data_IF_827427308780
#
_entry.id   IF_827427308780
#
_cell.length_a   1.000
_cell.length_b   1.000
_cell.length_c   1.000
_cell.angle_alpha   90.00
_cell.angle_beta   90.00
_cell.angle_gamma   90.00
#
_symmetry.space_group_name_H-M   'P 1'
#
loop_
_entity.id
_entity.type
_entity.pdbx_description
1 polymer ?
#
# COMPACT_ATOMS: atom_id res chain seq x y z
N UNK A 1 -3.43 4.97 17.52
CA UNK A 1 -2.26 4.46 18.41
C UNK A 1 -1.37 5.35 17.38
N UNK A 2 -0.84 5.28 16.48
CA UNK A 2 0.34 6.27 15.98
C UNK A 2 0.43 7.84 16.53
N UNK A 3 -0.78 8.70 16.95
CA UNK A 3 -1.18 9.86 17.29
C UNK A 3 -0.66 10.19 18.71
N UNK A 4 -0.93 8.59 19.47
CA UNK A 4 -0.17 8.43 20.83
C UNK A 4 1.19 8.37 21.07
N UNK A 5 1.72 7.98 19.95
CA UNK A 5 3.33 7.17 20.16
C UNK A 5 3.84 8.83 19.54
N UNK A 6 3.34 9.23 18.36
CA UNK A 6 4.29 10.60 18.05
C UNK A 6 3.54 11.59 18.83
N UNK A 7 2.99 11.55 20.03
CA UNK A 7 2.61 12.72 20.91
C UNK A 7 1.74 13.58 20.00
N UNK A 8 1.42 13.32 19.18
CA UNK A 8 0.12 14.06 18.15
C UNK A 8 0.87 15.08 17.87
N UNK A 9 2.39 15.12 17.07
CA UNK A 9 3.51 16.33 16.47
C UNK A 9 3.03 15.74 15.05
N UNK A 10 2.77 14.76 14.25
CA UNK A 10 2.53 14.58 12.72
C UNK A 10 1.29 14.69 12.30
N UNK A 11 1.21 15.19 11.52
CA UNK A 11 -0.19 15.75 10.88
C UNK A 11 -0.64 14.34 9.53
N UNK A 12 -0.39 13.59 10.03
CA UNK A 12 -0.34 12.16 8.98
C UNK A 12 -1.03 10.92 9.27
N UNK A 13 -1.49 10.57 8.16
CA UNK A 13 -3.04 9.80 8.03
C UNK A 13 -2.19 8.55 7.78
N UNK A 14 -2.53 7.16 8.77
CA UNK A 14 -1.92 5.55 8.39
C UNK A 14 -3.52 4.89 8.06
N UNK A 15 -3.87 4.23 7.20
CA UNK A 15 -4.50 3.03 6.10
C UNK A 15 -4.25 1.86 6.13
N UNK A 16 -5.10 1.19 5.22
CA UNK A 16 -4.55 -0.35 4.74
C UNK A 16 -3.25 -0.13 3.52
N UNK A 17 -1.88 -0.64 3.34
CA UNK A 17 -1.07 -0.74 2.56
C UNK A 17 -1.56 -1.55 1.29
N UNK A 18 -1.41 -1.07 0.00
CA UNK A 18 -1.80 -1.63 -1.39
C UNK A 18 -0.32 -2.54 -1.38
N UNK A 19 0.63 -2.52 -0.87
CA UNK A 19 2.06 -3.13 -1.01
C UNK A 19 1.70 -5.03 -0.23
N UNK A 20 0.48 -4.90 0.25
CA UNK A 20 -0.18 -6.11 1.22
C UNK A 20 -0.94 -6.83 0.56
N UNK A 21 -1.33 -6.07 -0.76
CA UNK A 21 -2.83 -7.13 -1.71
C UNK A 21 -2.43 -8.38 -2.10
N UNK A 22 -1.72 -8.43 -2.88
CA UNK A 22 -0.83 -9.65 -3.60
C UNK A 22 -0.34 -10.58 -2.41
N UNK A 23 0.49 -10.24 -1.77
CA UNK A 23 0.59 -10.97 -0.53
C UNK A 23 -0.32 -12.08 0.61
N UNK A 24 -1.24 -10.72 0.82
CA UNK A 24 -3.11 -11.39 1.48
C UNK A 24 -3.46 -12.26 0.42
N UNK A 25 -3.59 -11.94 -1.06
CA UNK A 25 -4.51 -12.78 -1.65
C UNK A 25 -3.98 -14.16 -1.38
N UNK A 26 -2.80 -14.43 -1.73
CA UNK A 26 -1.86 -15.59 -2.08
C UNK A 26 -1.86 -16.27 -0.81
N UNK A 27 -1.56 -15.39 0.45
CA UNK A 27 -1.77 -15.97 2.11
C UNK A 27 -3.00 -16.94 2.48
N UNK A 28 -3.97 -15.75 1.56
CA UNK A 28 -5.03 -16.43 2.02
C UNK A 28 -5.74 -17.61 1.34
N UNK A 29 -5.22 -17.41 0.19
CA UNK A 29 -5.73 -18.95 -0.73
C UNK A 29 -4.79 -19.99 -0.20
N UNK A 30 -3.38 -20.03 0.38
CA UNK A 30 -2.94 -20.98 0.31
C UNK A 30 -2.72 -21.44 1.98
N UNK A 31 -2.85 -20.75 3.19
CA UNK A 31 -2.96 -20.77 4.38
C UNK A 31 -4.00 -21.04 5.16
N UNK A 32 -4.94 -19.66 4.65
CA UNK A 32 -6.31 -19.49 5.09
C UNK A 32 -6.17 -18.14 5.98
N UNK A 33 -6.90 -17.27 6.50
CA UNK A 33 -7.13 -15.73 7.00
C UNK A 33 -6.09 -16.29 8.36
N UNK A 34 -6.74 -17.15 9.05
CA UNK A 34 -5.67 -16.96 10.49
C UNK A 34 -4.38 -16.78 10.52
N UNK A 35 -3.86 -17.92 9.53
CA UNK A 35 -2.47 -17.75 9.57
C UNK A 35 -2.06 -17.12 8.77
N UNK A 36 -2.28 -15.98 7.76
CA UNK A 36 -1.96 -14.87 6.71
C UNK A 36 -1.77 -13.77 7.68
N UNK A 37 -2.85 -13.22 8.94
CA UNK A 37 -2.87 -12.63 9.33
C UNK A 37 -1.83 -12.48 10.62
N UNK A 38 -1.11 -13.85 11.24
CA UNK A 38 0.51 -14.05 11.79
C UNK A 38 0.98 -13.32 10.68
N UNK A 39 1.55 -13.81 9.41
CA UNK A 39 2.60 -13.17 8.85
C UNK A 39 2.31 -11.29 8.76
N UNK A 40 1.23 -11.18 8.81
CA UNK A 40 1.09 -9.40 9.01
C UNK A 40 1.12 -8.68 9.97
N UNK A 41 0.96 -9.39 10.60
CA UNK A 41 1.38 -9.07 12.28
C UNK A 41 3.23 -8.92 12.57
N UNK A 42 3.71 -9.97 12.11
CA UNK A 42 5.29 -9.75 11.99
C UNK A 42 5.87 -8.84 11.52
N UNK A 43 5.22 -8.73 10.06
CA UNK A 43 5.42 -7.07 9.41
C UNK A 43 5.62 -6.23 10.26
N UNK A 44 4.60 -6.04 11.32
CA UNK A 44 3.85 -4.47 12.64
C UNK A 44 5.19 -4.84 13.58
N UNK A 45 6.03 -6.40 13.91
CA UNK A 45 6.98 -6.68 14.56
C UNK A 45 7.90 -6.36 13.82
N UNK A 46 8.00 -5.89 12.90
CA UNK A 46 9.55 -5.80 12.19
C UNK A 46 9.70 -4.14 11.90
N UNK A 47 8.32 -3.55 11.61
CA UNK A 47 8.98 -2.14 11.75
C UNK A 47 9.31 -1.73 13.41
N UNK A 48 8.67 -2.31 14.10
CA UNK A 48 9.28 -2.37 15.54
C UNK A 48 11.00 -2.39 16.19
N UNK A 49 11.41 -3.89 15.42
CA UNK A 49 12.66 -4.35 15.26
C UNK A 49 13.55 -2.83 14.77
N UNK A 50 13.13 -2.33 13.34
CA UNK A 50 13.66 -1.16 12.56
C UNK A 50 13.39 -0.08 13.38
N UNK A 51 12.47 0.31 13.96
CA UNK A 51 12.55 1.45 15.17
C UNK A 51 13.34 1.23 15.94
N UNK A 52 13.55 0.18 16.63
CA UNK A 52 14.75 0.42 17.49
C UNK A 52 16.71 0.44 16.61
N UNK A 53 16.58 -0.34 15.74
CA UNK A 53 17.59 0.09 14.99
C UNK A 53 18.07 1.65 14.63
N UNK A 54 16.93 2.11 13.72
CA UNK A 54 17.09 3.07 13.79
C UNK A 54 17.50 4.60 14.47
N UNK A 55 16.34 4.17 16.33
CA UNK A 55 17.18 4.66 17.61
C UNK A 55 18.40 4.47 17.91
N UNK A 56 19.23 3.22 17.72
CA UNK A 56 20.25 2.82 18.13
C UNK A 56 21.51 3.76 16.96
N UNK A 57 21.32 3.56 15.79
CA UNK A 57 22.13 3.82 14.51
C UNK A 57 21.96 4.96 14.21
N UNK A 58 20.69 5.97 14.45
CA UNK A 58 20.54 6.97 13.70
C UNK A 58 19.54 6.35 12.16
N UNK A 59 19.28 7.52 11.69
CA UNK A 59 18.10 7.02 10.27
C UNK A 59 18.95 6.64 8.69
N UNK A 60 20.91 7.33 9.49
CA UNK A 60 21.43 6.77 8.05
C UNK A 60 21.86 5.33 8.22
N UNK A 61 21.35 4.38 8.66
CA UNK A 61 21.56 3.02 8.64
C UNK A 61 20.64 2.51 8.17
N UNK A 62 19.27 3.27 7.79
CA UNK A 62 18.58 2.52 7.06
C UNK A 62 18.77 2.82 5.32
N UNK A 63 19.31 4.12 4.93
CA UNK A 63 19.69 4.41 4.23
C UNK A 63 20.91 3.44 3.43
N UNK A 64 21.93 2.84 4.47
CA UNK A 64 22.89 1.68 3.78
C UNK A 64 22.13 0.40 3.43
N UNK A 65 21.12 -0.25 4.39
CA UNK A 65 20.52 -1.39 4.25
C UNK A 65 19.87 -1.19 2.79
N UNK A 66 18.90 -0.33 2.93
CA UNK A 66 17.77 0.24 1.76
C UNK A 66 17.79 1.54 1.08
N UNK A 67 18.90 1.62 0.46
CA UNK A 67 19.12 2.49 -0.49
C UNK A 67 18.38 2.61 -1.38
N UNK A 68 17.89 3.54 -2.19
CA UNK A 68 17.16 4.27 -3.35
C UNK A 68 17.67 3.23 -4.53
N UNK A 69 18.17 2.66 -4.83
CA UNK A 69 18.72 1.70 -5.83
C UNK A 69 18.14 0.44 -5.52
N UNK A 70 17.35 -0.09 -4.28
CA UNK A 70 17.01 -1.28 -3.71
C UNK A 70 15.89 -0.67 -3.61
N UNK A 71 14.81 0.35 -3.08
CA UNK A 71 14.01 0.76 -2.57
C UNK A 71 13.16 1.26 -4.06
N UNK A 72 13.59 1.70 -5.00
CA UNK A 72 12.97 2.48 -6.16
C UNK A 72 12.02 1.16 -6.55
N UNK A 73 13.40 0.62 -7.09
CA UNK A 73 12.51 -1.11 -7.94
C UNK A 73 11.96 -1.74 -7.25
N UNK A 74 11.99 -2.09 -6.02
CA UNK A 74 11.08 -2.78 -5.36
C UNK A 74 9.73 -2.51 -5.06
N UNK A 75 9.57 -0.40 -5.17
CA UNK A 75 8.33 0.04 -5.00
C UNK A 75 7.56 -0.21 -6.47
N UNK A 76 8.47 0.08 -7.66
CA UNK A 76 7.70 -0.42 -8.98
C UNK A 76 7.11 -1.77 -9.60
N UNK A 77 7.97 -2.91 -8.75
CA UNK A 77 7.69 -4.00 -8.96
C UNK A 77 6.20 -4.04 -8.08
N UNK A 78 5.97 -4.18 -6.75
CA UNK A 78 4.77 -3.56 -6.31
C UNK A 78 3.36 -3.25 -7.44
N UNK A 79 3.43 -1.75 -7.78
CA UNK A 79 2.87 -1.66 -8.77
C UNK A 79 2.52 -2.34 -9.71
N UNK A 80 3.77 -2.64 -10.63
CA UNK A 80 3.54 -3.85 -11.67
C UNK A 80 3.05 -5.05 -11.67
N UNK A 81 3.44 -5.70 -10.43
CA UNK A 81 2.32 -6.71 -10.26
C UNK A 81 0.85 -6.51 -9.75
N UNK A 82 0.52 -5.71 -9.35
CA UNK A 82 -0.96 -5.24 -8.97
C UNK A 82 -1.36 -4.81 -10.20
N UNK A 83 -0.91 -4.18 -11.13
CA UNK A 83 -1.32 -3.69 -12.35
C UNK A 83 -1.95 -5.27 -13.19
N UNK A 84 -2.00 -6.11 -13.15
CA UNK A 84 -2.69 -7.61 -13.83
C UNK A 84 -3.88 -7.54 -13.04
N UNK A 85 -3.38 -7.43 -11.38
CA UNK A 85 -5.40 -7.31 -10.81
C UNK A 85 -6.04 -6.53 -10.88
N UNK A 86 -5.78 -5.20 -11.52
CA UNK A 86 -6.74 -3.61 -11.51
C UNK A 86 -6.65 -4.06 -13.43
N UNK A 87 -6.08 -4.63 -14.32
CA UNK A 87 -6.67 -5.19 -15.67
C UNK A 87 -7.89 -6.07 -15.63
N UNK A 88 -7.26 -7.21 -15.10
CA UNK A 88 -8.53 -7.96 -15.01
C UNK A 88 -9.49 -7.82 -14.08
N UNK A 89 -10.00 -7.09 -13.34
CA UNK A 89 -11.15 -6.43 -12.58
C UNK A 89 -11.35 -5.08 -13.72
N UNK A 90 -10.53 -4.75 -14.33
CA UNK A 90 -11.15 -3.23 -15.64
C UNK A 90 -12.14 -4.55 -16.49
N UNK A 91 -11.76 -5.72 -17.20
CA UNK A 91 -12.02 -6.57 -17.71
C UNK A 91 -12.89 -7.12 -17.82
N UNK A 92 -13.71 -7.29 -15.97
CA UNK A 92 -14.62 -7.52 -15.71
C UNK A 92 -14.74 -9.00 -14.77
N UNK A 93 -13.13 -9.37 -14.46
CA UNK A 93 -12.83 -10.51 -14.33
C UNK A 93 -12.51 -10.33 -12.57
N UNK A 94 -12.81 -11.10 -11.72
CA UNK A 94 -12.20 -11.75 -10.41
C UNK A 94 -10.52 -10.97 -10.74
N UNK A 95 -10.09 -10.44 -9.54
CA UNK A 95 -8.46 -9.48 -9.77
C UNK A 95 -7.65 -10.61 -9.68
N UNK A 96 -7.65 -12.11 -9.91
CA UNK A 96 -6.96 -13.63 -10.12
C UNK A 96 -6.94 -14.14 -11.87
N UNK A 97 -8.32 -13.08 -12.04
CA UNK A 97 -8.66 -13.39 -13.38
C UNK A 97 -9.08 -14.65 -13.81
N UNK A 98 -9.64 -15.56 -12.60
CA UNK A 98 -10.12 -16.58 -12.43
C UNK A 98 -11.49 -17.09 -13.20
N UNK A 99 -12.25 -15.60 -12.81
CA UNK A 99 -13.91 -16.16 -12.41
C UNK A 99 -14.32 -14.47 -13.32
N UNK A 100 -15.19 -14.74 -14.70
CA UNK A 100 -15.59 -13.33 -15.45
C UNK A 100 -17.12 -12.84 -14.45
N UNK A 101 -17.30 -11.72 -14.15
CA UNK A 101 -18.29 -11.45 -13.60
C UNK A 101 -19.27 -10.44 -14.05
N UNK A 102 -18.65 -9.51 -15.10
CA UNK A 102 -19.38 -8.53 -16.08
C UNK A 102 -18.81 -8.98 -17.51
N UNK A 103 -19.67 -9.11 -18.43
CA UNK A 103 -19.44 -8.84 -19.85
C UNK A 103 -18.31 -7.68 -20.32
N UNK A 104 -16.73 -8.52 -21.14
CA UNK A 104 -15.68 -8.16 -21.28
C UNK A 104 -16.32 -6.40 -22.21
N UNK A 105 -17.14 -6.54 -22.93
CA UNK A 105 -16.97 -4.72 -23.73
C UNK A 105 -18.01 -3.69 -22.84
N UNK A 106 -18.62 -4.49 -21.71
CA UNK A 106 -19.50 -3.53 -20.78
C UNK A 106 -18.24 -2.94 -19.94
N UNK A 107 -17.89 -4.37 -19.23
CA UNK A 107 -16.60 -3.86 -18.33
C UNK A 107 -15.55 -2.82 -18.69
N UNK A 108 -14.95 -2.96 -19.91
CA UNK A 108 -14.02 -1.88 -20.13
C UNK A 108 -14.82 -0.88 -20.18
N UNK A 109 -15.93 -0.15 -20.69
CA UNK A 109 -16.55 1.21 -20.84
C UNK A 109 -16.85 1.39 -19.37
N UNK A 110 -17.09 0.64 -18.35
CA UNK A 110 -17.33 1.57 -17.21
C UNK A 110 -15.78 1.49 -16.29
N UNK A 111 -15.03 0.85 -16.82
CA UNK A 111 -13.68 1.09 -15.90
C UNK A 111 -12.61 2.01 -17.04
N UNK A 112 -13.37 2.26 -18.04
CA UNK A 112 -12.49 3.30 -18.68
C UNK A 112 -13.58 4.77 -18.27
N UNK A 113 -14.60 5.10 -17.88
CA UNK A 113 -15.27 5.98 -17.73
C UNK A 113 -15.05 6.61 -16.45
N UNK A 114 -14.68 5.00 -15.21
CA UNK A 114 -14.40 5.70 -14.04
C UNK A 114 -13.10 6.19 -13.97
N UNK A 115 -12.17 5.35 -14.80
CA UNK A 115 -10.86 5.99 -14.61
C UNK A 115 -11.05 7.15 -15.49
N UNK A 116 -11.18 7.81 -16.24
CA UNK A 116 -11.04 9.23 -17.18
C UNK A 116 -12.13 10.38 -15.73
N UNK A 117 -13.09 9.93 -15.65
CA UNK A 117 -13.59 10.22 -14.17
C UNK A 117 -12.45 10.74 -13.11
N UNK A 118 -11.64 10.13 -12.85
CA UNK A 118 -10.24 10.20 -12.07
C UNK A 118 -9.66 11.32 -12.19
N UNK A 119 -9.13 10.68 -13.71
CA UNK A 119 -8.00 11.86 -14.48
C UNK A 119 -8.42 13.21 -14.43
N UNK A 120 -9.84 13.13 -14.93
CA UNK A 120 -10.01 14.39 -15.28
C UNK A 120 -10.71 15.45 -13.76
N UNK A 121 -11.03 14.55 -12.65
CA UNK A 121 -10.88 15.17 -11.75
C UNK A 121 -10.01 15.25 -10.93
N UNK A 122 -9.04 14.81 -11.27
CA UNK A 122 -7.51 14.63 -10.48
C UNK A 122 -7.05 16.20 -10.95
N UNK A 123 -6.88 16.72 -12.80
CA UNK A 123 -6.41 17.57 -13.45
C UNK A 123 -6.47 18.67 -13.38
N UNK A 124 -8.54 18.70 -13.53
CA UNK A 124 -9.02 19.96 -13.74
C UNK A 124 -10.02 20.27 -12.12
N UNK A 125 -10.46 19.43 -11.60
CA UNK A 125 -11.08 19.22 -10.14
C UNK A 125 -10.52 21.07 -9.37
N UNK A 126 -11.77 21.67 -8.98
CA UNK A 126 -11.25 22.81 -8.15
C UNK A 126 -12.03 22.77 -6.90
N UNK A 127 -10.93 23.09 -5.39
CA UNK A 127 -11.53 22.81 -4.10
C UNK A 127 -11.44 21.83 -3.49
N UNK A 128 -12.81 21.05 -3.04
CA UNK A 128 -12.61 20.08 -2.26
C UNK A 128 -12.69 18.42 -3.82
N UNK A 129 -13.16 19.07 -5.14
CA UNK A 129 -13.12 17.86 -6.09
C UNK A 129 -11.95 17.53 -6.29
N UNK A 130 -10.68 18.33 -6.04
CA UNK A 130 -9.08 17.68 -6.32
C UNK A 130 -8.82 17.13 -5.30
N UNK A 131 -9.36 17.27 -3.89
CA UNK A 131 -9.03 16.33 -3.11
C UNK A 131 -10.10 14.66 -2.88
N UNK A 132 -10.89 14.64 -3.87
CA UNK A 132 -11.47 13.15 -3.55
C UNK A 132 -11.87 12.78 -5.03
N UNK A 133 -10.34 12.93 -5.80
CA UNK A 133 -10.99 12.22 -7.65
C UNK A 133 -11.15 10.99 -7.56
N UNK A 134 -10.45 10.23 -6.95
CA UNK A 134 -10.90 8.65 -6.55
C UNK A 134 -12.80 8.59 -6.35
N UNK A 135 -13.07 9.13 -5.19
CA UNK A 135 -14.02 9.21 -4.70
C UNK A 135 -15.57 9.20 -6.10
N UNK A 136 -14.89 10.33 -6.56
CA UNK A 136 -15.93 10.79 -7.64
C UNK A 136 -16.37 9.85 -9.23
N UNK A 137 -14.68 9.05 -9.27
CA UNK A 137 -14.49 7.96 -9.98
C UNK A 137 -15.54 7.15 -10.09
N UNK A 138 -15.76 6.51 -8.76
CA UNK A 138 -16.59 5.45 -7.75
C UNK A 138 -18.05 5.88 -8.10
N UNK A 139 -18.31 7.20 -7.76
CA UNK A 139 -19.00 7.52 -7.82
C UNK A 139 -20.37 7.53 -8.95
N UNK A 140 -19.38 8.27 -10.16
CA UNK A 140 -20.01 7.81 -12.11
C UNK A 140 -19.83 6.52 -12.55
N UNK A 141 -18.93 5.44 -11.91
CA UNK A 141 -18.88 4.49 -12.36
C UNK A 141 -19.99 4.06 -11.70
N UNK A 142 -19.87 3.80 -10.52
CA UNK A 142 -21.04 3.38 -9.72
C UNK A 142 -22.85 3.49 -10.30
N UNK A 143 -23.17 5.37 -10.31
CA UNK A 143 -23.87 5.65 -11.38
C UNK A 143 -24.40 4.75 -12.27
N UNK A 144 -22.96 4.85 -13.45
CA UNK A 144 -23.82 4.32 -14.50
C UNK A 144 -23.61 2.97 -14.91
N UNK A 145 -23.24 1.98 -14.05
CA UNK A 145 -23.90 0.68 -13.53
C UNK A 145 -25.06 0.43 -12.99
N UNK A 146 -25.77 1.17 -12.27
CA UNK A 146 -27.58 1.14 -11.94
C UNK A 146 -28.09 0.91 -13.34
N UNK A 147 -28.16 1.36 -13.97
CA UNK A 147 -28.94 1.08 -15.29
C UNK A 147 -28.96 0.11 -16.08
N UNK A 148 -27.41 -0.83 -16.42
CA UNK A 148 -26.76 -2.18 -16.71
C UNK A 148 -27.10 -3.08 -15.70
N UNK A 149 -28.08 -2.72 -14.47
CA UNK A 149 -28.58 -4.25 -13.70
C UNK A 149 -27.40 -4.40 -12.83
N UNK A 150 -26.00 -3.78 -12.75
CA UNK A 150 -24.86 -4.76 -12.44
C UNK A 150 -24.54 -4.68 -10.87
N UNK A 151 -25.27 -3.71 -10.33
CA UNK A 151 -25.46 -3.77 -8.90
C UNK A 151 -26.81 -4.58 -7.79
N UNK A 152 -26.63 -5.11 -7.48
CA UNK A 152 -26.59 -5.98 -6.74
C UNK A 152 -27.11 -5.20 -5.02
N UNK A 153 -28.35 -4.86 -4.93
CA UNK A 153 -28.52 -4.37 -3.46
C UNK A 153 -29.08 -5.61 -2.38
N UNK A 154 -28.99 -6.14 -2.79
CA UNK A 154 -29.40 -7.85 -1.52
C UNK A 154 -28.26 -7.80 -0.34
N UNK A 155 -27.33 -7.25 -0.47
CA UNK A 155 -26.25 -7.13 0.69
C UNK A 155 -26.72 -6.07 1.68
N UNK A 156 -26.99 -5.35 1.27
CA UNK A 156 -27.40 -3.80 1.72
C UNK A 156 -28.93 -4.02 2.18
N UNK A 157 -29.88 -4.71 2.07
CA UNK A 157 -31.09 -4.61 2.34
C UNK A 157 -31.09 -5.82 3.44
N UNK A 158 -30.19 -7.22 3.59
CA UNK A 158 -30.03 -8.01 4.37
C UNK A 158 -29.06 -7.30 5.28
N UNK A 159 -28.16 -6.43 5.78
CA UNK A 159 -27.45 -6.11 6.29
C UNK A 159 -27.98 -5.71 7.64
N UNK A 160 -27.36 -5.12 9.04
CA UNK A 160 -28.00 -4.63 9.84
C UNK A 160 -27.68 -3.09 9.92
N UNK A 161 -28.16 -2.30 10.64
CA UNK A 161 -27.50 -1.16 10.91
C UNK A 161 -26.08 -1.17 11.32
N UNK A 162 -26.48 -2.15 12.83
CA UNK A 162 -25.55 -2.09 13.59
C UNK A 162 -25.00 -2.87 13.29
N UNK A 163 -23.34 -3.46 13.17
CA UNK A 163 -22.91 -4.93 13.09
C UNK A 163 -21.35 -4.93 13.79
N UNK A 164 -21.23 -5.66 14.14
CA UNK A 164 -19.37 -6.06 14.44
C UNK A 164 -18.71 -6.64 13.36
N UNK A 165 -17.67 -5.94 13.46
CA UNK A 165 -16.72 -6.42 12.36
C UNK A 165 -16.44 -7.96 12.72
N UNK A 166 -15.97 -8.69 11.78
CA UNK A 166 -16.18 -10.08 11.73
C UNK A 166 -14.12 -10.19 12.30
N UNK A 167 -14.34 -10.22 13.36
CA UNK A 167 -12.41 -10.12 14.20
C UNK A 167 -11.87 -11.29 14.30
N UNK A 168 -10.97 -11.44 13.27
CA UNK A 168 -10.20 -12.60 12.64
C UNK A 168 -8.78 -13.00 13.37
N UNK A 169 -8.64 -13.70 14.58
CA UNK A 169 -7.15 -13.81 15.26
C UNK A 169 -6.40 -14.18 14.91
N UNK A 170 -5.09 -13.39 14.85
CA UNK A 170 -3.81 -14.95 13.98
C UNK A 170 -3.72 -16.01 14.58
N UNK A 171 -3.56 -17.44 13.85
CA UNK A 171 -2.74 -18.53 14.08
C UNK A 171 -1.44 -18.78 13.61
N UNK A 172 -0.83 -19.42 15.05
CA UNK A 172 1.03 -19.10 14.06
C UNK A 172 0.94 -20.16 12.87
N UNK A 173 1.67 -19.60 11.80
CA UNK A 173 1.94 -19.87 10.58
C UNK A 173 3.75 -19.61 10.39
N UNK A 174 4.52 -19.59 10.39
CA UNK A 174 5.95 -19.59 10.45
C UNK A 174 6.60 -19.37 8.68
N UNK A 175 5.18 -20.13 8.33
CA UNK A 175 5.57 -20.07 6.16
C UNK A 175 5.01 -18.43 6.15
N UNK A 176 4.10 -18.15 6.43
CA UNK A 176 2.78 -17.24 6.04
C UNK A 176 3.95 -15.80 6.75
N UNK A 177 4.92 -15.71 7.55
CA UNK A 177 5.80 -14.65 7.92
C UNK A 177 6.71 -14.75 7.34
N UNK A 178 7.44 -15.67 6.91
CA UNK A 178 8.84 -16.03 6.06
C UNK A 178 8.17 -15.25 4.92
N UNK A 179 6.85 -15.53 4.46
CA UNK A 179 6.64 -14.73 3.02
C UNK A 179 6.36 -13.70 2.93
N UNK A 180 5.82 -12.96 4.19
CA UNK A 180 5.10 -11.74 4.17
C UNK A 180 6.18 -10.13 5.12
N UNK A 181 7.44 -11.15 5.65
CA UNK A 181 8.12 -10.23 6.02
C UNK A 181 8.77 -9.71 5.00
N UNK A 182 9.38 -9.94 3.80
CA UNK A 182 10.13 -9.24 3.27
C UNK A 182 9.67 -8.10 2.58
N UNK A 183 8.31 -8.61 2.18
CA UNK A 183 7.22 -7.04 2.03
C UNK A 183 7.16 -5.95 2.78
N UNK A 184 7.10 -5.70 3.64
CA UNK A 184 7.71 -5.10 5.35
C UNK A 184 8.59 -3.87 4.63
N UNK A 185 9.28 -4.42 3.80
CA UNK A 185 10.53 -3.52 3.57
C UNK A 185 9.97 -2.21 2.41
N UNK A 186 9.23 -2.72 1.56
CA UNK A 186 8.47 -1.56 1.05
C UNK A 186 7.91 -0.18 1.44
N UNK A 187 6.75 -0.99 2.52
CA UNK A 187 5.90 0.19 3.13
C UNK A 187 6.60 1.09 3.99
N UNK A 188 7.64 0.27 4.94
CA UNK A 188 8.71 0.65 5.70
C UNK A 188 9.69 1.98 4.92
N UNK A 189 9.73 1.88 3.74
CA UNK A 189 10.76 2.62 3.11
C UNK A 189 9.71 4.20 2.52
N UNK A 190 8.29 3.66 2.24
CA UNK A 190 7.24 4.91 1.68
C UNK A 190 7.23 5.10 3.02
N UNK A 191 6.79 5.00 4.11
CA UNK A 191 6.73 5.68 5.37
C UNK A 191 7.77 6.84 5.80
N UNK A 192 8.75 6.59 5.45
CA UNK A 192 10.36 7.13 5.64
C UNK A 192 9.64 8.89 4.67
N UNK A 193 9.89 8.40 3.10
CA UNK A 193 9.38 9.38 2.30
C UNK A 193 8.34 10.18 2.55
N UNK A 194 7.19 9.70 2.89
CA UNK A 194 6.05 10.00 3.38
C UNK A 194 6.21 11.07 4.41
N UNK A 195 7.21 10.66 5.72
CA UNK A 195 7.46 11.65 6.81
C UNK A 195 8.10 13.05 6.34
N UNK A 196 9.00 12.79 5.44
CA UNK A 196 10.03 13.85 5.01
C UNK A 196 9.28 14.53 3.87
N UNK A 197 8.09 14.12 3.42
CA UNK A 197 7.26 14.87 2.82
C UNK A 197 6.55 15.76 3.00
N UNK A 198 6.04 14.93 4.27
CA UNK A 198 5.18 16.16 5.49
C UNK A 198 5.67 17.07 6.08
N UNK A 199 7.12 16.47 6.76
CA UNK A 199 7.96 17.54 6.78
C UNK A 199 7.98 18.82 6.27
N UNK A 200 8.36 18.53 4.73
CA UNK A 200 8.59 19.46 4.02
C UNK A 200 7.06 20.58 4.13
N UNK A 201 6.11 19.91 3.52
CA UNK A 201 5.08 20.51 3.45
C UNK A 201 4.77 21.39 4.96
N UNK A 202 4.90 21.04 6.09
CA UNK A 202 4.30 21.83 7.60
C UNK A 202 5.64 22.53 7.43
N UNK A 203 7.24 22.35 7.31
CA UNK A 203 7.89 23.28 7.60
C UNK A 203 8.71 22.65 8.75
N UNK A 204 8.69 21.05 9.13
CA UNK A 204 8.92 20.92 10.18
C UNK A 204 9.89 19.88 9.85
N UNK A 205 10.88 19.32 10.98
CA UNK A 205 11.96 17.90 10.81
C UNK A 205 10.94 16.71 11.90
N UNK A 206 10.26 16.23 11.01
CA UNK A 206 10.10 14.99 11.80
C UNK A 206 10.88 14.07 11.64
N UNK A 207 11.61 13.36 11.47
CA UNK A 207 12.96 13.12 11.33
C UNK A 207 13.72 12.98 12.63
N UNK A 208 13.96 14.54 13.34
CA UNK A 208 14.33 14.77 14.28
C UNK A 208 13.22 14.70 15.66
N UNK A 209 12.19 15.36 15.36
CA UNK A 209 10.84 15.19 16.33
C UNK A 209 9.56 14.62 15.82
N UNK A 210 9.07 14.26 16.36
CA UNK A 210 9.77 13.11 17.60
C UNK A 210 10.19 12.21 17.17
N UNK A 211 11.17 11.97 15.94
CA UNK A 211 12.31 11.41 15.50
C UNK A 211 11.43 10.21 14.30
N UNK A 212 11.95 9.73 13.50
CA UNK A 212 11.23 8.72 12.39
C UNK A 212 11.42 6.88 13.15
N UNK A 213 12.49 6.69 14.51
CA UNK A 213 12.52 5.70 15.11
C UNK A 213 10.28 5.73 15.95
N UNK A 214 10.22 6.72 16.41
CA UNK A 214 8.85 7.13 16.93
C UNK A 214 7.68 6.58 15.70
N UNK A 215 8.00 7.38 14.61
CA UNK A 215 7.24 7.36 13.71
C UNK A 215 6.79 6.15 13.40
N UNK A 216 8.41 5.39 12.48
CA UNK A 216 7.95 3.72 12.40
C UNK A 216 7.47 2.86 13.25
N UNK A 217 7.83 3.03 14.69
CA UNK A 217 6.61 2.66 16.22
C UNK A 217 5.92 2.49 16.21
N UNK A 218 5.21 3.47 16.03
CA UNK A 218 3.35 3.81 16.01
C UNK A 218 3.06 3.10 14.15
N UNK A 219 3.46 3.35 13.53
CA UNK A 219 3.28 2.63 12.26
C UNK A 219 3.28 1.33 12.63
N UNK A 220 4.36 0.08 12.94
CA UNK A 220 4.47 -0.92 13.35
C UNK A 220 2.94 -1.52 14.29
N UNK A 221 2.95 -0.79 15.68
CA UNK A 221 2.22 -1.23 16.75
C UNK A 221 0.59 -1.35 15.91
N UNK A 222 0.07 0.18 15.10
CA UNK A 222 -0.67 -0.06 13.89
C UNK A 222 -1.18 -1.44 13.03
N UNK A 223 -0.02 -2.12 13.04
CA UNK A 223 0.17 -2.34 11.76
C UNK A 223 0.12 -3.92 12.14
N UNK A 224 0.25 -4.30 14.09
CA UNK A 224 0.44 -5.65 14.52
C UNK A 224 -0.99 -5.39 15.49
N UNK A 225 -1.55 -4.50 15.30
CA UNK A 225 -3.29 -4.52 16.15
C UNK A 225 -4.24 -4.68 14.83
N UNK A 226 -3.65 -4.09 13.79
CA UNK A 226 -4.71 -4.22 12.83
C UNK A 226 -4.90 -5.55 12.20
N UNK A 227 -3.43 -6.44 11.99
CA UNK A 227 -3.10 -7.79 11.61
C UNK A 227 -4.32 -8.70 13.04
N UNK A 228 -3.94 -8.32 14.17
CA UNK A 228 -4.37 -9.62 15.51
C UNK A 228 -5.67 -8.94 15.61
N UNK A 229 -6.30 -7.49 14.75
CA UNK A 229 -8.32 -7.75 14.79
C UNK A 229 -8.69 -8.15 13.26
N UNK A 230 -7.94 -9.09 12.56
CA UNK A 230 -8.20 -9.42 11.77
C UNK A 230 -7.88 -8.33 10.55
N UNK A 231 -7.34 -7.18 10.22
CA UNK A 231 -7.45 -6.04 9.35
C UNK A 231 -5.99 -6.08 8.50
N UNK A 232 -6.02 -5.58 6.99
CA UNK A 232 -4.80 -5.30 6.95
C UNK A 232 -3.85 -4.41 7.19
N UNK A 233 -2.47 -4.61 7.31
CA UNK A 233 -1.35 -3.88 7.37
C UNK A 233 -1.50 -2.16 7.31
N UNK A 234 -1.09 -1.16 7.64
CA UNK A 234 -0.84 -0.20 7.94
C UNK A 234 0.23 0.62 7.16
N UNK A 235 -0.46 1.38 6.05
CA UNK A 235 1.06 2.17 5.81
C UNK A 235 0.22 3.92 6.03
N UNK A 236 1.47 4.58 5.86
CA UNK A 236 1.17 6.10 5.70
C UNK A 236 0.45 6.23 4.21
N UNK A 237 -0.26 7.62 4.40
CA UNK A 237 -0.85 7.94 2.74
C UNK A 237 -0.69 9.00 2.07
N UNK A 238 0.27 9.33 1.24
CA UNK A 238 1.17 10.07 0.28
C UNK A 238 -0.42 11.26 0.48
N UNK A 239 -1.45 10.97 -0.44
CA UNK A 239 -2.19 11.32 -1.00
C UNK A 239 -2.91 12.28 0.24
N UNK A 240 -3.29 11.99 1.56
CA UNK A 240 -3.36 12.64 2.61
C UNK A 240 -2.33 13.63 3.03
N UNK A 241 -1.24 13.51 2.90
CA UNK A 241 -0.47 14.28 2.55
C UNK A 241 -0.17 15.54 2.20
N UNK A 242 -0.70 15.31 0.62
CA UNK A 242 -0.75 16.01 -0.30
C UNK A 242 -2.16 17.37 0.12
N UNK A 243 -3.48 16.49 0.39
CA UNK A 243 -4.65 17.14 0.77
C UNK A 243 -4.34 18.25 1.67
N UNK A 244 -3.44 17.53 3.00
CA UNK A 244 -3.19 18.29 4.18
C UNK A 244 -2.42 19.86 3.84
N UNK A 245 -1.52 19.27 2.76
CA UNK A 245 -0.93 20.32 2.03
C UNK A 245 -1.43 21.52 1.28
N UNK A 246 -2.68 21.31 0.48
CA UNK A 246 -3.28 21.77 -0.48
C UNK A 246 -4.52 22.35 0.63
N UNK A 247 -4.82 22.24 1.59
CA UNK A 247 -5.64 22.74 2.78
C UNK A 247 -5.30 23.38 3.66
N UNK A 248 -3.41 23.38 3.75
CA UNK A 248 -2.68 24.34 4.75
C UNK A 248 -3.40 23.68 5.77
N UNK A 249 -4.02 23.22 6.54
CA UNK A 249 -4.29 22.44 7.41
C UNK A 249 -3.57 21.38 8.73
N UNK A 250 -2.67 21.46 9.13
CA UNK A 250 -1.26 20.85 9.97
C UNK A 250 -1.78 20.44 11.09
N UNK A 251 -2.88 20.35 11.83
CA UNK A 251 -3.24 19.98 13.10
C UNK A 251 -3.10 18.52 13.03
N UNK A 252 -2.38 17.57 13.24
CA UNK A 252 -3.10 16.33 13.61
C UNK A 252 -3.95 15.86 14.53
N UNK A 253 -4.52 16.51 14.84
CA UNK A 253 -5.75 15.99 16.01
C UNK A 253 -6.85 15.75 14.88
N UNK A 254 -7.14 16.36 13.56
CA UNK A 254 -7.77 16.31 12.44
C UNK A 254 -7.57 14.67 12.32
N UNK A 255 -6.63 14.23 11.88
CA UNK A 255 -6.10 12.88 12.00
C UNK A 255 -6.57 11.85 12.90
N UNK A 256 -6.56 12.27 14.05
CA UNK A 256 -7.35 11.48 14.76
C UNK A 256 -8.71 11.20 15.04
N UNK A 257 -9.30 12.48 14.81
CA UNK A 257 -10.90 12.59 14.26
C UNK A 257 -11.42 11.41 13.55
N UNK A 258 -10.49 12.00 11.98
CA UNK A 258 -10.57 11.28 10.78
C UNK A 258 -10.60 9.63 11.10
N UNK A 259 -9.50 9.18 11.80
CA UNK A 259 -9.86 7.44 12.39
C UNK A 259 -10.50 7.51 13.04
N UNK A 260 -11.35 8.31 14.65
CA UNK A 260 -12.22 8.03 15.19
C UNK A 260 -13.70 7.77 14.13
N UNK A 261 -13.86 8.20 13.36
CA UNK A 261 -14.76 8.27 12.25
C UNK A 261 -14.70 7.24 11.13
N UNK A 262 -13.92 7.03 10.92
CA UNK A 262 -13.83 5.60 10.13
C UNK A 262 -13.71 4.62 11.16
N UNK A 263 -13.31 4.63 12.04
CA UNK A 263 -14.01 3.16 13.30
C UNK A 263 -15.44 3.83 13.63
N UNK A 264 -16.31 4.67 14.10
CA UNK A 264 -17.43 4.52 13.78
C UNK A 264 -18.14 4.24 12.92
N UNK A 265 -17.70 4.57 11.46
CA UNK A 265 -18.41 4.30 10.22
C UNK A 265 -17.97 2.13 10.08
N UNK A 266 -17.12 1.92 10.72
CA UNK A 266 -17.14 0.43 10.27
C UNK A 266 -18.01 -0.50 10.87
N UNK A 267 -19.07 -0.17 12.38
CA UNK A 267 -19.79 -0.29 13.00
C UNK A 267 -21.23 -0.32 12.31
N UNK A 268 -21.53 0.36 11.22
CA UNK A 268 -22.59 0.50 10.23
C UNK A 268 -22.77 0.29 9.24
N UNK A 269 -23.17 -1.64 9.40
CA UNK A 269 -23.00 -2.62 8.32
C UNK A 269 -24.03 -2.33 6.81
N UNK A 270 -24.62 -1.28 6.91
CA UNK A 270 -25.12 -1.02 5.43
C UNK A 270 -24.02 -0.25 4.85
N UNK A 271 -23.59 0.34 5.72
CA UNK A 271 -22.15 1.01 4.60
C UNK A 271 -21.22 0.05 4.01
N UNK A 272 -21.05 -0.71 5.31
CA UNK A 272 -19.59 -2.16 4.16
C UNK A 272 -20.78 -2.95 3.49
N UNK A 273 -22.06 -3.40 3.60
CA UNK A 273 -22.44 -3.87 2.55
C UNK A 273 -22.81 -3.37 1.19
N UNK A 274 -23.25 -1.67 1.52
CA UNK A 274 -22.84 -0.94 0.41
C UNK A 274 -21.68 -1.01 -0.22
N UNK A 275 -20.46 -0.89 0.10
CA UNK A 275 -19.07 -1.10 -0.33
C UNK A 275 -19.01 -2.65 -1.25
N UNK A 276 -19.75 -3.43 -0.76
CA UNK A 276 -19.29 -4.57 -1.68
C UNK A 276 -20.16 -4.58 -2.59
N UNK A 277 -20.93 -3.75 -2.98
CA UNK A 277 -22.04 -3.60 -4.53
C UNK A 277 -21.54 -3.04 -4.89
N UNK A 278 -20.43 -2.43 -4.79
CA UNK A 278 -19.10 -1.79 -6.02
C UNK A 278 -19.00 -2.80 -7.23
N UNK A 279 -19.04 -2.09 -8.43
CA UNK A 279 -19.25 -3.29 -9.69
C UNK A 279 -17.45 -3.27 -9.54
N UNK A 280 -16.80 -4.58 -9.98
CA UNK A 280 -15.77 -4.98 -10.05
C UNK A 280 -14.78 -4.02 -11.62
N UNK A 281 -15.39 -3.77 -12.39
CA UNK A 281 -15.09 -3.04 -13.60
C UNK A 281 -14.61 -1.52 -12.73
N UNK A 282 -15.44 -0.63 -11.88
CA UNK A 282 -15.38 0.39 -11.56
C UNK A 282 -14.38 0.25 -10.67
N UNK A 283 -14.07 -0.71 -9.68
CA UNK A 283 -12.45 -0.82 -9.05
C UNK A 283 -11.15 -1.18 -9.71
N UNK A 284 -11.81 -2.26 -11.13
CA UNK A 284 -10.66 -1.90 -11.65
C UNK A 284 -9.84 -0.41 -12.60
N UNK A 285 -11.00 0.26 -13.06
CA UNK A 285 -10.77 1.04 -13.76
C UNK A 285 -10.00 2.40 -12.78
N UNK A 286 -10.33 2.57 -11.85
CA UNK A 286 -9.44 3.14 -10.74
C UNK A 286 -8.48 2.59 -9.90
N UNK A 287 -8.15 1.47 -10.13
CA UNK A 287 -7.16 0.30 -9.75
C UNK A 287 -5.70 0.73 -10.45
N UNK A 288 -6.01 0.74 -12.00
CA UNK A 288 -4.66 1.12 -13.23
C UNK A 288 -4.31 2.33 -12.63
N UNK A 289 -5.12 3.22 -12.37
CA UNK A 289 -4.66 4.60 -11.81
C UNK A 289 -3.54 4.41 -10.95
N UNK A 290 -4.20 3.87 -9.78
CA UNK A 290 -3.27 3.81 -8.28
C UNK A 290 -2.52 2.84 -8.25
N UNK A 291 -2.40 1.34 -8.94
CA UNK A 291 -0.82 0.78 -9.03
C UNK A 291 -0.43 1.57 -10.17
N UNK A 292 -0.47 2.18 -10.97
CA UNK A 292 0.13 3.16 -12.26
C UNK A 292 0.89 4.03 -11.08
N UNK A 293 0.14 4.75 -10.33
CA UNK A 293 1.17 5.88 -9.04
C UNK A 293 2.12 5.53 -8.35
N UNK A 294 1.46 4.45 -8.03
CA UNK A 294 2.82 3.62 -7.21
C UNK A 294 4.35 3.20 -7.63
N UNK A 295 3.79 2.18 -9.07
CA UNK A 295 4.79 2.43 -9.73
C UNK A 295 6.07 3.59 -10.46
N UNK A 296 5.05 4.95 -10.06
CA UNK A 296 5.38 6.41 -10.85
C UNK A 296 6.29 6.76 -9.26
N UNK A 297 5.87 6.30 -8.49
CA UNK A 297 6.54 6.78 -7.19
C UNK A 297 8.36 6.01 -6.64
N UNK A 298 8.20 4.74 -7.66
CA UNK A 298 9.79 4.06 -7.26
C UNK A 298 10.04 4.15 -8.70
N UNK A 299 9.41 5.13 -9.39
CA UNK A 299 10.64 5.61 -10.46
C UNK A 299 11.49 6.93 -9.61
N UNK A 300 10.27 7.81 -8.96
CA UNK A 300 10.73 8.87 -8.59
C UNK A 300 11.76 9.01 -7.71
N UNK A 301 11.35 7.79 -6.81
CA UNK A 301 12.86 7.85 -5.75
C UNK A 301 14.23 7.87 -6.18
N UNK A 302 14.10 6.88 -7.67
CA UNK A 302 15.12 6.94 -7.59
C UNK A 302 16.05 8.25 -8.69
N UNK A 303 15.22 8.68 -9.06
CA UNK A 303 15.65 10.39 -9.94
C UNK A 303 15.63 11.03 -8.54
N UNK A 304 15.04 11.10 -7.68
CA UNK A 304 15.37 12.15 -6.60
C UNK A 304 16.71 11.65 -5.87
N UNK A 305 16.89 10.61 -6.06
CA UNK A 305 18.28 10.19 -5.23
C UNK A 305 19.48 10.86 -6.43
N UNK A 306 19.16 10.81 -7.24
CA UNK A 306 20.24 11.15 -8.55
C UNK A 306 20.89 10.00 -9.12
N UNK A 307 20.67 8.70 -8.98
CA UNK A 307 21.02 8.10 -9.28
C UNK A 307 21.13 7.53 -10.78
N UNK A 308 22.60 7.14 -10.47
CA UNK A 308 22.82 6.91 -12.29
C UNK A 308 23.26 5.46 -12.80
N UNK A 309 21.59 5.26 -13.36
CA UNK A 309 21.38 3.91 -13.57
C UNK A 309 21.80 2.82 -15.08
N UNK A 310 22.78 3.69 -15.19
CA UNK A 310 23.68 3.16 -16.15
C UNK A 310 24.88 2.57 -15.70
N UNK A 311 25.33 3.24 -14.49
CA UNK A 311 25.98 2.66 -13.48
C UNK A 311 25.81 0.69 -13.15
N UNK A 312 27.16 0.10 -13.44
CA UNK A 312 26.47 -1.03 -13.94
C UNK A 312 26.29 -1.84 -12.50
N UNK A 313 26.56 -1.21 -11.64
CA UNK A 313 26.10 -2.12 -9.99
C UNK A 313 24.93 -1.66 -10.21
N UNK A 314 24.44 -0.27 -10.20
CA UNK A 314 22.75 -0.07 -10.31
C UNK A 314 21.56 -0.76 -10.23
N UNK A 315 22.59 -0.76 -12.05
CA UNK A 315 21.51 -1.31 -13.31
C UNK A 315 21.59 -2.78 -12.87
N UNK A 316 22.48 -3.60 -12.34
CA UNK A 316 22.49 -4.91 -12.07
C UNK A 316 21.55 -5.29 -10.81
N UNK A 317 21.30 -4.40 -9.54
CA UNK A 317 20.66 -4.48 -8.42
C UNK A 317 19.17 -4.07 -9.11
N UNK A 318 18.65 -3.21 -9.87
CA UNK A 318 17.47 -2.55 -10.48
C UNK A 318 16.83 -3.90 -11.18
N UNK A 319 17.56 -4.09 -12.25
CA UNK A 319 17.55 -5.19 -13.15
C UNK A 319 17.30 -6.44 -12.73
N UNK A 320 17.56 -6.57 -11.81
CA UNK A 320 17.23 -8.27 -10.99
C UNK A 320 15.78 -8.53 -10.19
N UNK A 321 16.21 -6.81 -9.41
CA UNK A 321 14.68 -7.01 -8.66
C UNK A 321 13.67 -6.95 -9.28
N UNK A 322 13.60 -5.88 -10.43
CA UNK A 322 12.46 -5.74 -11.54
C UNK A 322 11.72 -6.73 -11.89
N UNK A 323 13.01 -7.73 -12.68
CA UNK A 323 13.19 -9.11 -13.36
C UNK A 323 12.47 -10.33 -12.56
N UNK A 324 12.89 -10.42 -11.49
CA UNK A 324 12.91 -11.17 -10.39
C UNK A 324 11.24 -11.12 -9.95
N UNK A 325 11.25 -9.78 -9.61
CA UNK A 325 9.61 -9.94 -9.23
C UNK A 325 8.42 -9.81 -9.79
N UNK A 326 8.26 -9.00 -11.29
CA UNK A 326 7.87 -9.34 -12.19
C UNK A 326 7.38 -10.70 -12.92
N UNK A 327 8.51 -11.08 -13.15
CA UNK A 327 8.75 -12.70 -13.77
C UNK A 327 8.01 -13.17 -12.93
N UNK A 328 7.81 -13.53 -11.89
CA UNK A 328 7.18 -14.38 -10.96
C UNK A 328 8.35 -15.23 -10.48
N UNK A 329 9.42 -15.13 -10.23
CA UNK A 329 10.27 -15.86 -9.86
C UNK A 329 10.20 -16.26 -8.33
N UNK A 330 10.38 -18.05 -8.48
CA UNK A 330 9.75 -18.77 -6.95
C UNK A 330 11.74 -19.23 -6.48
N UNK A 331 11.69 -19.49 -4.94
CA UNK A 331 12.64 -20.00 -4.54
C UNK A 331 12.21 -21.05 -3.47
N UNK A 332 11.83 -22.50 -3.76
CA UNK A 332 11.56 -23.69 -3.14
C UNK A 332 11.95 -23.84 -2.37
N UNK A 333 12.44 -24.12 -1.28
CA UNK A 333 13.16 -24.56 -0.23
C UNK A 333 12.55 -25.84 0.57
N UNK A 334 12.07 -27.15 0.12
CA UNK A 334 10.81 -27.54 1.63
C UNK A 334 10.10 -26.85 1.57
N UNK A 335 9.46 -26.19 2.82
CA UNK A 335 8.71 -26.13 3.32
C UNK A 335 8.38 -24.40 2.96
N UNK A 336 9.52 -24.02 2.51
CA UNK A 336 9.88 -22.43 2.24
C UNK A 336 9.74 -21.98 0.98
N UNK A 337 9.05 -21.25 0.84
CA UNK A 337 8.58 -20.89 -0.23
C UNK A 337 8.69 -18.98 -0.60
N UNK A 338 9.74 -18.24 -1.21
CA UNK A 338 9.84 -16.88 -1.60
C UNK A 338 9.26 -16.61 -2.90
N UNK A 339 8.33 -15.77 -2.84
CA UNK A 339 7.97 -15.42 -4.72
C UNK A 339 8.03 -13.90 -4.89
N UNK A 340 7.81 -13.48 -5.94
CA UNK A 340 7.43 -12.31 -6.26
C UNK A 340 7.86 -10.98 -5.64
N UNK A 341 7.91 -10.07 -4.86
CA UNK A 341 8.33 -9.12 -3.89
C UNK A 341 9.19 -9.31 -3.42
N UNK A 342 8.42 -10.14 -2.61
CA UNK A 342 9.47 -10.67 -1.23
C UNK A 342 10.98 -11.53 -1.38
N UNK A 343 11.18 -11.92 -2.76
CA UNK A 343 12.36 -12.61 -3.10
C UNK A 343 12.74 -11.58 -4.06
N UNK A 344 12.04 -10.43 -4.29
CA UNK A 344 13.30 -9.56 -5.33
C UNK A 344 13.20 -8.65 -4.26
N UNK A 345 12.75 -8.22 -3.03
CA UNK A 345 13.19 -7.15 -1.88
C UNK A 345 14.81 -7.68 -1.28
N UNK A 346 14.60 -8.77 -0.75
CA UNK A 346 16.10 -9.58 -0.68
C UNK A 346 17.28 -9.80 -1.32
N UNK A 347 16.68 -10.27 -3.14
CA UNK A 347 17.90 -10.26 -3.54
C UNK A 347 18.51 -8.81 -4.31
N UNK A 348 17.38 -7.54 -3.83
CA UNK A 348 18.00 -6.15 -4.06
C UNK A 348 18.87 -6.11 -2.98
N UNK A 349 18.54 -6.17 -1.29
CA UNK A 349 19.36 -6.21 -0.83
C UNK A 349 20.47 -6.94 -0.23
N UNK A 350 20.24 -8.16 -0.89
CA UNK A 350 21.79 -8.82 -0.95
C UNK A 350 22.83 -8.03 -1.70
N UNK A 351 22.11 -7.88 -2.81
CA UNK A 351 22.46 -7.94 -4.06
C UNK A 351 23.56 -6.08 -3.54
N UNK A 352 23.00 -5.80 -2.96
CA UNK A 352 23.79 -4.21 -2.29
C UNK A 352 24.38 -4.47 -1.44
N UNK A 353 24.48 -5.58 -0.55
CA UNK A 353 25.19 -5.77 0.59
C UNK A 353 26.98 -6.26 -0.17
N UNK A 354 26.36 -7.17 -1.78
CA UNK A 354 27.50 -7.90 -1.96
C UNK A 354 28.54 -7.30 -2.68
N UNK A 355 27.61 -6.29 -3.86
CA UNK A 355 28.50 -5.57 -5.19
C UNK A 355 29.56 -4.29 -4.24
N UNK A 356 30.71 -4.61 -5.23
CA UNK A 356 31.30 -3.77 -4.68
C UNK A 356 30.62 -1.79 -5.05
N UNK A 357 31.43 -1.49 -3.94
CA UNK A 357 30.76 0.03 -4.14
C UNK A 357 31.94 0.47 -4.72
N UNK A 358 31.74 0.99 -6.35
CA UNK A 358 32.25 1.29 -6.89
C UNK A 358 33.04 2.64 -6.33
N UNK A 359 34.06 2.63 -6.67
CA UNK A 359 35.15 4.21 -6.65
C UNK A 359 34.62 5.04 -7.81
N UNK A 360 34.35 6.01 -7.65
CA UNK A 360 34.43 7.22 -9.14
C UNK A 360 35.38 7.19 -9.53
N UNK A 361 35.38 6.16 -10.77
CA UNK A 361 36.47 6.32 -11.54
C UNK A 361 35.14 8.07 -12.26
N UNK A 362 36.17 8.90 -12.47
CA UNK A 362 35.80 10.14 -13.24
C UNK A 362 35.62 9.70 -14.86
#
# INVERSE_FOLDING_TARGET
>A
LFQLVTRRSVPIFLASSFAFIAPIIYGVQTWGIPSTMCGLAAAGVFYFLLSILIKLKGPQALNRILPPVVTGPVIMVIGLILASVAVNMAMGKTGDGSTVLVPENTALIIAAISLATTILVSLLGKGMFRLIPILCGIIVGYAISLPLGLVDFSPVGKASWLALPNFVFPEWNFQAILFILPVAIAPAIEHFGDILAIGSITKQNYLESPGVHRTLFGDGLATSMAAFLGGPPNTTYSEVTGAVGLLKVYNPGIMTWAAIFAVLLSFVGKIGALLQTIPVPVMGGIMILLFGAIMVVGVNTMIRAELNLMHPRNMAIAAVIVVCGIGGMSFEAGEFALKGIGLAGILGVLLNLILPQGNHIE
#
